data_IF_256971581792
#
_entry.id   IF_256971581792
#
_cell.length_a   1.000
_cell.length_b   1.000
_cell.length_c   1.000
_cell.angle_alpha   90.00
_cell.angle_beta   90.00
_cell.angle_gamma   90.00
#
_symmetry.space_group_name_H-M   'P 1'
#
loop_
_entity.id
_entity.type
_entity.pdbx_description
1 polymer ?
#
# COMPACT_ATOMS: atom_id res chain seq x y z
N UNK A 1 79.72 -0.45 70.02
CA UNK A 1 80.84 -1.57 69.47
C UNK A 1 79.91 -2.91 69.06
N UNK A 2 80.06 -3.13 67.55
CA UNK A 2 78.94 -3.96 67.24
C UNK A 2 80.14 -5.14 66.78
N UNK A 3 79.36 -6.51 67.43
CA UNK A 3 79.76 -7.44 68.01
C UNK A 3 78.86 -8.84 66.40
N UNK A 4 79.89 -8.86 65.56
CA UNK A 4 80.02 -9.65 64.72
C UNK A 4 78.62 -11.71 65.09
N UNK A 5 77.30 -11.53 64.48
CA UNK A 5 77.37 -13.40 64.38
C UNK A 5 77.50 -13.53 62.91
N UNK A 6 78.16 -14.58 62.40
CA UNK A 6 78.34 -15.35 61.75
C UNK A 6 76.94 -16.11 61.13
N UNK A 7 76.45 -16.25 60.67
CA UNK A 7 75.86 -17.44 59.68
C UNK A 7 75.92 -17.97 58.53
N UNK A 8 76.65 -19.44 58.45
CA UNK A 8 77.11 -20.09 57.69
C UNK A 8 76.64 -20.55 55.95
N UNK A 9 77.58 -20.45 55.36
CA UNK A 9 77.37 -21.09 54.19
C UNK A 9 76.97 -22.70 53.83
N UNK A 10 76.78 -22.90 52.61
CA UNK A 10 76.07 -24.26 52.30
C UNK A 10 75.15 -25.50 52.71
N UNK A 11 74.64 -25.42 51.86
CA UNK A 11 73.58 -26.38 51.09
C UNK A 11 73.60 -26.18 49.18
N UNK A 12 74.93 -27.05 48.64
CA UNK A 12 74.72 -26.96 47.19
C UNK A 12 73.80 -27.39 46.98
N UNK A 13 72.77 -27.46 46.05
CA UNK A 13 71.56 -27.86 45.21
C UNK A 13 71.46 -27.64 44.07
N UNK A 14 72.26 -27.42 42.76
CA UNK A 14 72.00 -27.07 41.59
C UNK A 14 70.71 -28.08 40.91
N UNK A 15 69.64 -26.80 40.60
CA UNK A 15 68.62 -27.26 40.16
C UNK A 15 68.79 -25.88 39.10
N UNK A 16 69.09 -26.66 37.62
CA UNK A 16 68.89 -26.22 36.94
C UNK A 16 67.58 -25.19 36.39
N UNK A 17 68.16 -24.21 35.92
CA UNK A 17 67.15 -23.60 35.72
C UNK A 17 65.61 -24.19 34.60
N UNK A 18 64.40 -24.73 35.02
CA UNK A 18 63.18 -25.32 34.27
C UNK A 18 63.14 -24.32 33.04
N UNK A 19 63.41 -24.99 32.03
CA UNK A 19 63.57 -24.36 30.71
C UNK A 19 61.94 -23.93 30.27
N UNK A 20 61.93 -22.40 30.17
CA UNK A 20 60.02 -22.43 29.41
C UNK A 20 59.76 -23.26 28.46
N UNK A 21 58.58 -23.62 29.05
CA UNK A 21 58.17 -24.65 28.08
C UNK A 21 58.40 -24.45 26.68
N UNK A 22 58.69 -25.26 25.65
CA UNK A 22 59.01 -25.02 24.62
C UNK A 22 57.81 -24.65 23.77
N UNK A 23 57.74 -23.94 22.91
CA UNK A 23 57.24 -23.41 21.70
C UNK A 23 56.79 -24.52 20.95
N UNK A 24 55.94 -25.03 20.96
CA UNK A 24 55.74 -25.68 19.98
C UNK A 24 56.21 -25.74 18.87
N UNK A 25 57.21 -26.26 18.00
CA UNK A 25 57.23 -26.14 16.59
C UNK A 25 56.03 -26.06 15.35
N UNK A 26 55.78 -25.10 15.11
CA UNK A 26 54.58 -25.03 14.16
C UNK A 26 53.84 -26.01 13.25
N UNK A 27 54.92 -27.18 13.50
CA UNK A 27 54.05 -28.39 12.41
C UNK A 27 53.09 -29.38 13.37
N UNK A 28 52.93 -28.92 14.99
CA UNK A 28 52.04 -29.71 15.62
C UNK A 28 50.90 -29.43 15.93
N UNK A 29 50.28 -27.95 15.58
CA UNK A 29 49.29 -27.41 16.05
C UNK A 29 47.80 -28.18 15.74
N UNK A 30 47.85 -28.83 16.55
CA UNK A 30 46.10 -29.37 15.96
C UNK A 30 45.36 -29.21 17.28
N UNK A 31 45.29 -28.34 18.20
CA UNK A 31 44.07 -27.88 18.91
C UNK A 31 43.90 -26.35 19.01
N UNK A 32 42.72 -25.42 19.61
CA UNK A 32 42.59 -24.54 19.63
C UNK A 32 43.22 -23.76 20.49
N UNK A 33 43.58 -24.30 21.61
CA UNK A 33 44.09 -23.81 22.35
C UNK A 33 45.71 -23.68 22.20
N UNK A 34 46.70 -24.49 20.97
CA UNK A 34 47.57 -24.29 20.50
C UNK A 34 47.50 -23.04 19.71
N UNK A 35 46.68 -22.97 18.90
CA UNK A 35 46.68 -21.89 18.35
C UNK A 35 46.66 -20.40 18.95
N UNK A 36 46.33 -20.57 20.25
CA UNK A 36 45.99 -19.07 21.11
C UNK A 36 47.31 -19.35 21.73
N UNK A 37 48.28 -20.27 22.12
CA UNK A 37 49.58 -20.50 22.69
C UNK A 37 51.08 -20.17 21.89
N UNK A 38 50.49 -20.13 20.37
CA UNK A 38 51.05 -20.24 19.33
C UNK A 38 51.82 -18.94 18.95
N UNK A 39 53.13 -18.31 19.31
CA UNK A 39 53.15 -17.03 18.61
C UNK A 39 52.98 -17.07 17.24
N UNK A 40 51.96 -15.79 16.85
CA UNK A 40 52.19 -15.21 15.58
C UNK A 40 51.54 -16.22 14.52
N UNK A 41 50.99 -17.26 14.53
CA UNK A 41 50.13 -18.16 13.70
C UNK A 41 48.93 -17.13 13.34
N UNK A 42 49.12 -17.25 11.93
CA UNK A 42 47.98 -16.70 10.90
C UNK A 42 46.68 -17.73 10.91
N UNK A 43 45.43 -17.02 11.76
CA UNK A 43 44.35 -18.24 11.27
C UNK A 43 44.44 -18.72 10.07
N UNK A 44 44.65 -18.42 8.99
CA UNK A 44 44.78 -19.05 7.77
C UNK A 44 45.23 -19.87 7.88
N UNK A 45 46.48 -19.81 7.84
CA UNK A 45 47.49 -20.75 8.64
C UNK A 45 47.18 -22.30 9.43
N UNK A 46 46.88 -21.67 10.09
CA UNK A 46 46.20 -22.61 11.56
C UNK A 46 45.12 -23.80 10.73
N UNK A 47 43.88 -23.30 10.06
CA UNK A 47 42.47 -23.92 9.74
C UNK A 47 42.99 -24.67 8.17
N UNK A 48 44.31 -24.28 7.66
CA UNK A 48 44.82 -25.17 6.92
C UNK A 48 45.73 -26.44 7.64
N UNK A 49 46.19 -26.25 8.42
CA UNK A 49 47.01 -27.41 8.90
C UNK A 49 45.65 -28.30 9.84
N UNK A 50 44.77 -27.92 10.55
CA UNK A 50 44.14 -28.23 10.74
C UNK A 50 42.76 -29.49 9.80
N UNK A 51 42.68 -28.88 8.40
CA UNK A 51 42.13 -29.51 7.68
C UNK A 51 43.01 -30.35 7.10
N UNK A 52 44.30 -30.40 6.94
CA UNK A 52 45.50 -31.09 6.56
C UNK A 52 45.68 -32.25 7.74
N UNK A 53 45.19 -31.95 8.83
CA UNK A 53 45.91 -33.33 9.57
C UNK A 53 44.08 -34.22 10.43
N UNK A 54 42.79 -33.87 9.45
CA UNK A 54 41.75 -34.01 9.47
C UNK A 54 41.18 -34.17 10.85
N UNK A 55 41.08 -33.07 10.76
CA UNK A 55 40.40 -32.84 12.56
C UNK A 55 39.21 -32.38 11.80
N UNK A 56 38.18 -33.09 12.06
CA UNK A 56 36.74 -32.96 11.81
C UNK A 56 35.85 -31.67 12.88
N UNK A 57 35.91 -31.78 13.74
CA UNK A 57 35.63 -31.05 14.93
C UNK A 57 36.26 -30.64 15.98
N UNK A 58 35.60 -29.40 16.93
CA UNK A 58 36.27 -28.85 17.83
C UNK A 58 36.24 -30.01 19.21
N UNK A 59 37.32 -30.38 19.77
CA UNK A 59 36.82 -30.64 21.72
C UNK A 59 36.14 -29.88 22.22
N UNK A 60 35.05 -30.17 23.21
CA UNK A 60 34.37 -29.05 24.11
C UNK A 60 35.46 -28.89 25.25
N UNK A 61 36.55 -29.66 25.39
CA UNK A 61 37.46 -29.21 26.37
C UNK A 61 38.19 -27.94 26.02
N UNK A 62 38.67 -28.17 24.66
CA UNK A 62 39.49 -27.29 23.80
C UNK A 62 38.74 -25.59 24.24
N UNK A 63 37.58 -25.81 23.49
CA UNK A 63 36.87 -24.38 23.86
C UNK A 63 36.48 -23.67 24.95
N UNK A 64 36.11 -24.94 25.86
CA UNK A 64 36.38 -24.15 27.44
C UNK A 64 37.72 -23.70 27.90
N UNK A 65 38.14 -24.51 28.04
CA UNK A 65 40.03 -23.55 28.06
C UNK A 65 40.41 -22.33 27.38
N UNK A 66 40.40 -22.42 26.20
CA UNK A 66 40.42 -21.07 25.21
C UNK A 66 39.49 -19.68 25.72
N UNK A 67 38.17 -20.31 26.07
CA UNK A 67 37.09 -19.23 26.54
C UNK A 67 37.88 -18.54 28.08
N UNK A 68 37.98 -20.04 28.65
CA UNK A 68 38.80 -18.73 30.32
C UNK A 68 39.79 -18.29 30.43
N UNK A 69 40.69 -19.02 29.48
CA UNK A 69 42.09 -18.20 28.83
C UNK A 69 42.11 -16.84 28.18
N UNK A 70 41.06 -16.72 27.26
CA UNK A 70 41.06 -15.59 26.00
C UNK A 70 41.64 -14.37 26.46
N UNK A 71 41.10 -13.68 27.52
CA UNK A 71 41.79 -12.25 28.31
C UNK A 71 43.21 -12.41 28.43
N UNK A 72 44.07 -13.36 28.40
CA UNK A 72 45.45 -13.50 28.55
C UNK A 72 46.20 -14.22 27.50
N UNK A 73 45.39 -15.02 26.64
CA UNK A 73 45.83 -14.93 25.24
C UNK A 73 45.18 -13.97 24.20
N UNK A 74 44.37 -13.40 23.93
CA UNK A 74 44.27 -12.45 22.74
C UNK A 74 43.44 -11.20 23.62
N UNK A 75 44.43 -10.21 24.24
CA UNK A 75 44.20 -9.68 24.90
C UNK A 75 43.40 -7.86 24.24
N UNK A 76 43.57 -7.92 22.81
CA UNK A 76 43.30 -7.20 22.30
C UNK A 76 41.64 -7.86 21.29
N UNK A 77 41.27 -8.95 20.96
CA UNK A 77 40.28 -10.18 20.80
C UNK A 77 40.36 -10.16 18.93
N UNK A 78 42.39 -9.57 18.51
CA UNK A 78 42.42 -9.50 17.33
C UNK A 78 42.40 -11.15 16.48
N UNK A 79 43.06 -12.10 17.18
CA UNK A 79 43.18 -13.65 16.91
C UNK A 79 42.18 -14.18 16.84
N UNK A 80 40.83 -13.68 17.49
CA UNK A 80 39.62 -14.55 17.33
C UNK A 80 39.16 -13.82 16.27
N UNK A 81 38.81 -12.54 16.23
CA UNK A 81 38.57 -11.44 14.85
C UNK A 81 38.98 -12.04 13.22
N UNK A 82 40.32 -12.08 13.61
CA UNK A 82 40.98 -13.17 12.40
C UNK A 82 40.58 -14.01 12.21
N UNK A 83 40.39 -15.30 13.18
CA UNK A 83 39.83 -16.55 13.07
C UNK A 83 38.46 -16.59 12.89
N UNK A 84 37.70 -15.78 13.29
CA UNK A 84 36.07 -15.94 12.47
C UNK A 84 35.79 -15.08 10.95
N UNK A 85 36.67 -14.11 10.61
CA UNK A 85 36.81 -13.82 9.53
C UNK A 85 37.30 -14.99 8.08
N UNK A 86 38.09 -15.86 8.46
CA UNK A 86 38.84 -16.92 7.97
C UNK A 86 37.82 -17.87 8.03
N UNK A 87 36.74 -18.30 9.18
CA UNK A 87 36.19 -19.48 9.30
C UNK A 87 34.69 -18.91 8.28
N UNK A 88 33.66 -17.71 8.26
CA UNK A 88 33.32 -17.22 7.83
C UNK A 88 33.16 -17.86 6.75
N UNK A 89 34.44 -17.48 5.98
CA UNK A 89 34.62 -18.30 4.33
C UNK A 89 35.13 -19.38 4.05
N UNK A 90 34.98 -20.21 5.60
CA UNK A 90 34.84 -21.98 5.22
C UNK A 90 32.92 -22.30 5.47
N UNK A 91 32.69 -22.47 4.76
CA UNK A 91 31.08 -22.74 4.00
C UNK A 91 30.61 -24.36 4.71
N UNK A 92 31.59 -24.34 5.44
CA UNK A 92 31.30 -26.36 5.76
C UNK A 92 31.19 -26.67 7.29
N UNK A 93 30.97 -27.46 7.80
CA UNK A 93 30.29 -27.95 9.33
C UNK A 93 31.57 -27.48 10.30
N UNK A 94 32.71 -27.89 9.59
CA UNK A 94 33.78 -27.24 10.39
C UNK A 94 34.14 -26.04 10.84
N UNK A 95 33.73 -25.38 9.44
CA UNK A 95 33.87 -23.40 9.84
C UNK A 95 33.39 -23.09 10.77
N UNK A 96 31.64 -23.65 10.77
CA UNK A 96 30.61 -23.45 11.60
C UNK A 96 30.97 -23.57 13.01
N UNK A 97 31.69 -24.08 13.61
CA UNK A 97 32.28 -24.29 14.87
C UNK A 97 33.43 -23.21 15.52
N UNK A 98 33.99 -22.99 14.82
CA UNK A 98 34.95 -21.66 14.53
C UNK A 98 34.24 -20.61 14.82
N UNK A 99 32.97 -20.31 14.18
CA UNK A 99 32.40 -19.59 13.62
C UNK A 99 31.56 -19.47 15.29
N UNK A 100 30.81 -20.18 16.12
CA UNK A 100 30.34 -20.25 16.99
C UNK A 100 31.31 -20.22 18.27
N UNK A 101 32.36 -20.68 18.51
CA UNK A 101 33.19 -20.47 19.20
C UNK A 101 33.52 -18.98 19.44
N UNK A 102 33.76 -18.45 18.17
CA UNK A 102 34.28 -16.81 17.91
C UNK A 102 33.00 -15.90 18.98
N UNK A 103 31.83 -16.48 18.23
CA UNK A 103 30.77 -15.60 18.82
C UNK A 103 30.86 -16.04 20.04
N UNK A 104 30.74 -17.10 20.57
CA UNK A 104 30.79 -17.36 22.30
C UNK A 104 31.82 -16.35 23.11
N UNK A 105 33.08 -16.51 22.62
CA UNK A 105 34.03 -15.62 22.67
C UNK A 105 33.78 -13.96 22.97
N UNK A 106 32.99 -13.42 21.29
CA UNK A 106 32.73 -12.12 21.30
C UNK A 106 31.32 -11.94 22.96
N UNK A 107 30.69 -12.46 22.99
CA UNK A 107 29.22 -12.71 23.94
C UNK A 107 30.38 -12.61 25.43
N UNK A 108 31.16 -13.63 25.70
CA UNK A 108 31.88 -13.59 27.10
C UNK A 108 32.61 -12.05 27.31
N UNK A 109 33.72 -11.89 25.74
CA UNK A 109 34.24 -10.44 26.41
C UNK A 109 33.49 -9.26 26.56
N UNK A 110 32.17 -8.92 26.25
CA UNK A 110 31.55 -7.80 26.32
C UNK A 110 31.09 -8.05 27.60
N UNK A 111 30.55 -9.36 28.02
CA UNK A 111 30.48 -9.19 29.53
C UNK A 111 31.29 -9.22 30.56
N UNK A 112 32.27 -9.22 30.20
CA UNK A 112 33.71 -9.20 31.27
C UNK A 112 34.07 -7.67 31.09
N UNK A 113 34.22 -7.30 30.05
CA UNK A 113 34.47 -5.83 29.52
C UNK A 113 33.76 -4.80 29.77
N UNK A 114 32.45 -5.26 29.91
CA UNK A 114 31.52 -3.99 29.54
C UNK A 114 29.84 -4.66 30.02
N UNK A 115 30.08 -5.32 31.29
CA UNK A 115 29.25 -5.86 32.17
C UNK A 115 27.63 -6.04 30.92
N UNK A 116 27.46 -6.84 29.78
CA UNK A 116 26.54 -6.40 29.03
C UNK A 116 26.54 -7.86 28.81
N UNK A 117 25.61 -8.48 28.85
CA UNK A 117 24.57 -9.62 28.83
C UNK A 117 23.56 -9.18 27.96
N UNK A 118 23.59 -10.16 26.86
CA UNK A 118 22.79 -9.89 25.72
C UNK A 118 21.48 -10.91 25.37
N UNK A 119 20.38 -10.17 25.69
CA UNK A 119 19.08 -11.52 25.48
C UNK A 119 19.14 -11.22 23.71
N UNK A 120 19.22 -12.33 23.74
CA UNK A 120 19.08 -12.99 22.01
C UNK A 120 17.83 -12.81 21.42
N UNK A 121 16.83 -13.15 22.53
CA UNK A 121 15.27 -12.93 21.62
C UNK A 121 15.14 -11.06 21.23
N UNK A 122 16.06 -10.57 21.33
CA UNK A 122 15.56 -8.94 21.15
C UNK A 122 16.25 -8.77 19.27
N UNK A 123 15.71 -7.97 18.85
CA UNK A 123 15.83 -7.58 17.37
C UNK A 123 17.39 -7.64 17.55
N UNK A 124 17.96 -8.12 16.32
CA UNK A 124 19.56 -7.82 16.19
C UNK A 124 19.72 -6.04 15.88
N UNK A 125 18.89 -5.43 15.51
CA UNK A 125 19.30 -3.72 15.69
C UNK A 125 19.60 -2.86 17.00
N UNK A 126 18.54 -3.33 17.66
CA UNK A 126 18.51 -3.11 18.79
C UNK A 126 19.82 -3.67 20.04
N UNK A 127 20.22 -4.99 19.52
CA UNK A 127 21.05 -5.92 20.03
C UNK A 127 22.47 -5.04 19.90
N UNK A 128 22.65 -4.55 18.35
CA UNK A 128 23.69 -3.95 17.67
C UNK A 128 24.03 -2.51 18.67
N UNK A 129 22.58 -1.60 18.78
CA UNK A 129 23.24 -0.44 19.28
C UNK A 129 22.95 -0.29 20.59
N UNK A 130 23.04 -1.16 21.31
CA UNK A 130 23.37 -1.61 22.98
C UNK A 130 24.72 -1.75 22.80
N UNK A 131 25.40 -2.93 21.82
CA UNK A 131 26.77 -3.20 22.26
C UNK A 131 27.68 -1.94 21.66
N UNK A 132 27.36 -0.60 20.61
CA UNK A 132 27.89 0.35 20.32
C UNK A 132 27.80 1.53 21.30
N UNK A 133 26.50 1.43 21.91
CA UNK A 133 26.60 2.48 23.18
C UNK A 133 27.38 2.03 24.35
N UNK A 134 27.68 0.91 24.72
CA UNK A 134 28.94 1.04 25.74
C UNK A 134 29.87 0.83 25.08
N UNK A 135 30.38 0.27 24.05
CA UNK A 135 31.59 0.56 23.32
C UNK A 135 32.24 1.86 23.07
N UNK A 136 30.87 2.75 22.54
CA UNK A 136 31.12 4.57 21.98
C UNK A 136 32.10 5.13 22.81
N UNK A 137 32.26 5.25 24.14
CA UNK A 137 33.15 6.17 24.82
C UNK A 137 35.01 6.15 24.97
N UNK A 138 35.13 4.46 24.39
CA UNK A 138 35.95 3.81 24.23
C UNK A 138 36.67 3.86 22.98
N UNK A 139 35.78 4.17 21.96
CA UNK A 139 36.05 4.52 20.89
C UNK A 139 36.20 5.44 20.42
N UNK A 140 35.38 6.80 20.66
CA UNK A 140 36.15 8.23 20.73
C UNK A 140 36.99 8.61 21.21
N UNK A 141 37.36 7.91 22.16
CA UNK A 141 38.90 8.17 23.00
C UNK A 141 39.80 8.74 21.90
N UNK A 142 40.71 9.59 21.95
CA UNK A 142 41.66 10.19 21.30
C UNK A 142 42.74 9.40 20.50
N UNK A 143 43.05 7.79 21.55
CA UNK A 143 43.16 6.38 20.67
C UNK A 143 41.91 5.82 20.87
N UNK A 144 41.14 4.76 20.26
CA UNK A 144 40.07 4.62 20.15
C UNK A 144 40.92 3.04 20.85
N UNK A 145 40.30 2.00 22.06
CA UNK A 145 40.56 0.73 22.31
C UNK A 145 40.68 0.15 21.55
N UNK A 146 41.49 -1.24 21.09
CA UNK A 146 41.40 -2.05 20.06
C UNK A 146 40.60 -3.15 20.61
N UNK A 147 40.63 -3.34 21.52
CA UNK A 147 39.38 -4.58 21.76
C UNK A 147 38.30 -3.80 21.56
N UNK A 148 38.06 -2.52 21.96
CA UNK A 148 36.07 -2.31 21.78
C UNK A 148 36.34 -2.26 20.52
N UNK A 149 37.25 -2.29 19.63
CA UNK A 149 36.92 -1.85 17.75
C UNK A 149 36.69 -3.33 17.06
N UNK A 150 37.58 -4.25 17.80
CA UNK A 150 37.43 -5.73 17.60
C UNK A 150 36.64 -6.08 17.69
N UNK A 151 35.75 -5.97 19.07
CA UNK A 151 34.87 -6.12 19.48
C UNK A 151 33.45 -5.76 19.18
N UNK A 152 33.49 -4.46 18.38
CA UNK A 152 32.44 -4.03 17.49
C UNK A 152 32.11 -4.78 16.28
N UNK A 153 33.60 -4.82 15.32
CA UNK A 153 33.90 -5.40 14.39
C UNK A 153 33.05 -6.93 14.58
N UNK A 154 33.45 -8.10 15.62
CA UNK A 154 32.82 -9.14 14.99
C UNK A 154 31.42 -9.34 16.00
N UNK A 155 30.93 -8.46 17.22
CA UNK A 155 29.53 -8.10 17.16
C UNK A 155 29.17 -7.93 15.61
N UNK A 156 29.22 -7.18 14.71
CA UNK A 156 27.95 -7.02 13.31
C UNK A 156 28.37 -7.84 12.83
N UNK A 157 29.75 -9.24 13.03
CA UNK A 157 29.63 -9.80 12.15
C UNK A 157 28.78 -11.10 12.71
N UNK A 158 28.61 -11.40 13.87
CA UNK A 158 27.67 -11.85 15.13
C UNK A 158 26.38 -11.29 14.86
N UNK A 159 25.71 -10.39 14.54
CA UNK A 159 24.58 -10.06 14.87
C UNK A 159 23.70 -10.26 13.13
N UNK A 160 25.13 -10.04 11.97
CA UNK A 160 24.84 -10.43 10.70
C UNK A 160 24.32 -11.81 10.47
N UNK A 161 25.40 -12.63 11.01
CA UNK A 161 25.28 -13.89 10.73
C UNK A 161 23.99 -15.02 11.69
N UNK A 162 23.59 -14.44 12.89
CA UNK A 162 22.98 -15.42 13.80
C UNK A 162 21.59 -14.64 13.79
N UNK A 163 21.10 -13.38 13.67
CA UNK A 163 20.30 -12.54 14.08
C UNK A 163 19.38 -12.34 12.77
N UNK A 164 20.06 -12.18 11.45
CA UNK A 164 19.87 -11.27 10.36
C UNK A 164 19.85 -9.54 9.85
N UNK A 165 21.20 -9.43 11.02
CA UNK A 165 21.20 -7.86 10.69
C UNK A 165 21.26 -7.51 9.51
N UNK A 166 20.70 -6.92 8.92
CA UNK A 166 21.31 -6.25 7.57
C UNK A 166 22.42 -5.84 7.23
N UNK A 167 22.92 -5.70 6.40
CA UNK A 167 24.43 -5.18 6.03
C UNK A 167 24.31 -3.23 5.93
N UNK A 168 22.52 -2.81 5.09
CA UNK A 168 22.61 -1.65 5.30
C UNK A 168 22.12 -1.12 6.32
N UNK A 169 21.54 -1.95 7.65
CA UNK A 169 20.91 -1.50 8.99
C UNK A 169 22.54 -1.23 9.71
N UNK A 170 23.30 -2.20 9.59
CA UNK A 170 24.62 -2.05 10.68
C UNK A 170 25.33 -0.71 10.06
N UNK A 171 25.29 -0.36 8.73
CA UNK A 171 25.81 0.80 7.96
C UNK A 171 24.63 2.10 8.79
N UNK A 172 23.60 1.86 8.46
CA UNK A 172 23.12 2.96 8.71
C UNK A 172 22.88 3.66 10.46
N UNK A 173 22.96 2.55 11.16
CA UNK A 173 23.02 2.50 12.36
C UNK A 173 24.70 3.29 12.94
N UNK A 174 26.02 2.71 12.27
CA UNK A 174 27.34 3.40 12.54
C UNK A 174 27.21 4.72 12.12
N UNK A 175 26.34 5.01 10.91
CA UNK A 175 26.35 6.35 10.62
C UNK A 175 25.49 7.21 11.04
N UNK A 176 24.25 7.09 12.00
CA UNK A 176 23.79 7.72 12.72
C UNK A 176 24.52 8.28 13.75
N UNK A 177 24.93 6.93 14.57
CA UNK A 177 25.55 7.55 15.97
C UNK A 177 26.73 8.39 16.01
N UNK A 178 27.58 8.15 14.56
CA UNK A 178 29.21 8.60 14.48
C UNK A 178 28.59 9.92 13.60
N UNK A 179 27.97 10.03 12.76
CA UNK A 179 27.77 11.54 11.83
C UNK A 179 26.55 12.73 12.51
N UNK A 180 26.47 12.13 13.63
CA UNK A 180 25.86 13.35 15.03
C UNK A 180 26.72 14.33 15.28
N UNK A 181 27.89 13.36 15.60
CA UNK A 181 29.38 14.25 16.30
C UNK A 181 29.68 15.67 15.11
N UNK A 182 29.10 15.89 14.10
CA UNK A 182 29.57 17.08 13.44
C UNK A 182 29.20 18.23 14.42
N UNK A 183 29.92 18.44 14.96
CA UNK A 183 29.62 19.91 16.29
C UNK A 183 31.13 20.45 15.46
N UNK A 184 30.69 21.86 14.52
CA UNK A 184 31.32 23.20 15.03
C UNK A 184 32.68 22.70 14.47
N UNK A 185 33.84 22.42 14.44
CA UNK A 185 35.16 22.48 14.72
C UNK A 185 35.23 21.67 13.14
N UNK A 186 35.57 22.01 11.55
CA UNK A 186 35.61 20.97 10.44
C UNK A 186 36.58 20.02 10.39
N UNK A 187 37.49 19.83 11.36
CA UNK A 187 38.66 19.15 11.73
C UNK A 187 38.99 17.89 12.41
N UNK A 188 37.75 17.73 13.09
CA UNK A 188 37.55 16.34 13.74
C UNK A 188 36.32 15.68 13.35
N UNK A 189 36.52 15.35 11.96
CA UNK A 189 35.72 13.94 11.80
C UNK A 189 36.20 12.86 12.62
N UNK A 190 35.63 12.17 13.70
CA UNK A 190 35.78 11.21 14.31
C UNK A 190 36.92 9.89 13.88
N UNK A 191 38.59 9.95 14.48
CA UNK A 191 39.62 9.40 14.15
C UNK A 191 38.65 7.83 14.42
N UNK A 192 37.78 7.20 14.74
CA UNK A 192 37.15 6.00 15.09
C UNK A 192 36.65 5.33 13.88
N UNK A 193 35.38 6.51 13.16
CA UNK A 193 35.22 6.21 12.13
C UNK A 193 36.70 5.98 10.59
N UNK A 194 37.49 6.67 10.66
CA UNK A 194 38.59 6.53 9.77
C UNK A 194 39.77 5.13 10.65
N UNK A 195 39.34 4.60 11.29
CA UNK A 195 39.94 3.70 11.87
C UNK A 195 39.66 2.53 11.81
N UNK A 196 38.16 2.35 11.69
CA UNK A 196 36.72 1.53 11.15
C UNK A 196 37.22 1.19 9.65
N UNK A 197 37.51 2.16 9.41
CA UNK A 197 37.79 2.85 7.52
C UNK A 197 39.24 2.42 6.98
N UNK A 198 40.13 2.16 7.81
CA UNK A 198 41.51 2.20 7.48
C UNK A 198 42.03 0.80 6.56
N UNK A 199 42.98 0.89 5.91
CA UNK A 199 43.03 -0.01 4.58
C UNK A 199 44.11 -1.27 5.19
N UNK A 200 43.21 -2.07 6.02
CA UNK A 200 43.75 -3.90 5.68
C UNK A 200 43.22 -4.33 4.81
N UNK A 201 43.68 -4.44 3.41
CA UNK A 201 43.15 -4.43 1.76
C UNK A 201 42.27 -5.19 1.49
N UNK A 202 41.04 -5.68 2.54
CA UNK A 202 39.94 -6.29 1.86
C UNK A 202 38.99 -5.72 1.70
N UNK A 203 38.82 -4.33 2.77
CA UNK A 203 38.25 -3.32 2.96
C UNK A 203 37.66 -2.15 1.90
N UNK A 204 38.55 -2.47 1.21
CA UNK A 204 38.88 -0.98 -0.29
C UNK A 204 38.65 -1.72 -1.47
N UNK A 205 38.91 -3.33 -1.63
CA UNK A 205 38.29 -4.33 -2.42
C UNK A 205 36.31 -4.31 -2.22
N UNK A 206 36.08 -4.78 -1.18
CA UNK A 206 35.03 -3.94 -0.31
C UNK A 206 34.59 -3.15 -0.74
N UNK A 207 35.06 -1.87 -0.68
CA UNK A 207 34.65 -0.65 -1.11
C UNK A 207 34.96 0.18 -2.40
N UNK A 208 35.73 -0.33 -2.97
CA UNK A 208 35.17 -0.93 -4.69
C UNK A 208 34.14 -1.75 -4.94
N UNK A 209 34.38 -2.41 -4.81
CA UNK A 209 33.02 -3.23 -4.91
C UNK A 209 31.70 -2.85 -4.31
N UNK A 210 31.59 -1.73 -3.59
CA UNK A 210 30.84 -1.53 -3.00
C UNK A 210 30.71 0.00 -3.57
N UNK A 211 31.63 0.53 -4.18
CA UNK A 211 30.96 1.95 -5.12
C UNK A 211 30.70 1.81 -6.00
N UNK A 212 31.11 0.10 -6.84
CA UNK A 212 30.33 -0.46 -7.79
C UNK A 212 29.06 -0.88 -7.46
N UNK A 213 28.86 -1.76 -6.76
CA UNK A 213 27.27 -2.04 -6.17
C UNK A 213 26.64 -0.98 -5.39
N UNK A 214 27.08 0.95 -5.08
CA UNK A 214 26.26 1.71 -4.83
C UNK A 214 25.77 2.53 -5.69
N UNK A 215 26.76 2.25 -7.49
CA UNK A 215 26.18 2.88 -8.41
C UNK A 215 25.22 1.33 -9.06
N UNK A 216 25.15 0.15 -8.42
CA UNK A 216 24.01 -0.73 -8.77
C UNK A 216 22.97 -0.76 -7.59
N UNK A 217 23.49 0.14 -6.61
CA UNK A 217 22.15 -0.07 -5.22
C UNK A 217 21.58 1.40 -5.91
N UNK A 218 22.35 2.43 -6.05
CA UNK A 218 21.44 3.43 -6.59
C UNK A 218 21.25 3.34 -8.15
N UNK A 219 21.46 2.41 -8.96
CA UNK A 219 20.62 1.74 -9.58
C UNK A 219 19.27 0.58 -9.60
N UNK A 220 19.66 0.03 -8.40
CA UNK A 220 18.57 -0.78 -7.86
C UNK A 220 17.26 -0.02 -7.36
N UNK A 221 17.85 1.15 -6.82
CA UNK A 221 16.60 1.80 -5.38
C UNK A 221 16.16 2.35 -6.89
N UNK A 222 16.99 2.89 -8.01
CA UNK A 222 16.09 3.80 -8.94
C UNK A 222 15.29 3.37 -9.44
N UNK A 223 15.76 1.86 -10.02
CA UNK A 223 14.70 0.71 -10.78
C UNK A 223 13.56 0.40 -10.03
N UNK A 224 13.70 0.10 -8.64
CA UNK A 224 12.53 0.15 -7.59
C UNK A 224 11.40 1.79 -7.43
N UNK A 225 12.32 2.06 -7.30
CA UNK A 225 11.87 3.65 -7.40
C UNK A 225 11.10 4.13 -8.57
N UNK A 226 11.49 3.60 -10.13
CA UNK A 226 10.78 3.70 -11.04
C UNK A 226 9.31 2.73 -11.72
N UNK A 227 9.89 1.54 -10.34
CA UNK A 227 8.64 0.30 -10.62
C UNK A 227 7.28 0.96 -9.79
N UNK A 228 7.73 1.58 -8.59
CA UNK A 228 6.94 2.06 -7.50
C UNK A 228 6.04 3.27 -8.32
N UNK A 229 6.80 4.29 -9.19
CA UNK A 229 6.45 5.11 -9.97
C UNK A 229 5.53 4.46 -11.13
N UNK A 230 5.96 3.37 -11.87
CA UNK A 230 5.37 2.75 -12.60
C UNK A 230 3.94 2.02 -12.21
N UNK A 231 4.14 1.42 -11.14
CA UNK A 231 2.68 0.47 -10.40
C UNK A 231 1.32 1.69 -10.23
N UNK A 232 2.07 2.87 -9.19
CA UNK A 232 1.23 4.02 -9.56
C UNK A 232 0.68 4.96 -10.57
N UNK A 233 1.01 4.64 -11.55
CA UNK A 233 0.61 5.24 -13.06
C UNK A 233 -0.53 4.06 -13.45
N UNK A 234 0.03 2.70 -13.56
CA UNK A 234 -0.83 1.54 -13.71
C UNK A 234 -2.26 1.59 -12.96
N UNK A 235 -2.01 1.91 -11.37
CA UNK A 235 -3.33 1.96 -10.72
C UNK A 235 -4.24 3.46 -11.11
N UNK A 236 -3.29 4.65 -11.47
CA UNK A 236 -4.20 5.55 -11.89
C UNK A 236 -5.13 5.30 -12.68
N UNK A 237 -4.22 4.99 -14.09
CA UNK A 237 -5.00 4.81 -15.11
C UNK A 237 -5.99 3.92 -14.93
N UNK A 238 -5.81 2.79 -14.16
CA UNK A 238 -7.29 2.00 -14.06
C UNK A 238 -8.26 2.25 -12.89
N UNK A 239 -7.93 2.84 -12.28
CA UNK A 239 -9.21 3.98 -11.44
C UNK A 239 -9.60 4.72 -12.85
N UNK A 240 -9.09 5.57 -13.40
CA UNK A 240 -9.23 6.18 -14.38
C UNK A 240 -10.28 5.83 -15.86
N UNK A 241 -9.81 4.83 -15.89
CA UNK A 241 -10.85 3.43 -17.08
C UNK A 241 -11.70 2.94 -16.31
N UNK A 242 -11.83 2.60 -14.42
CA UNK A 242 -13.43 2.21 -13.67
C UNK A 242 -14.30 4.00 -13.95
N UNK A 243 -13.48 4.57 -13.59
CA UNK A 243 -14.28 6.14 -13.59
C UNK A 243 -15.27 6.47 -15.11
N UNK A 244 -14.67 5.77 -15.88
CA UNK A 244 -15.05 5.97 -17.38
C UNK A 244 -16.16 4.95 -17.86
N UNK A 245 -15.78 3.66 -17.42
CA UNK A 245 -16.40 3.08 -17.48
C UNK A 245 -17.88 2.99 -16.68
N UNK A 246 -17.59 3.52 -15.99
CA UNK A 246 -19.03 3.88 -14.48
C UNK A 246 -19.80 4.89 -15.36
N UNK A 247 -18.74 6.16 -15.61
CA UNK A 247 -19.96 7.22 -16.63
C UNK A 247 -20.33 6.86 -17.52
N UNK A 248 -19.52 6.04 -18.14
CA UNK A 248 -20.32 4.89 -19.62
C UNK A 248 -21.46 4.34 -18.98
N UNK A 249 -21.54 3.94 -18.29
CA UNK A 249 -22.90 2.92 -18.03
C UNK A 249 -24.23 3.74 -17.29
N UNK A 250 -23.33 4.95 -16.49
CA UNK A 250 -24.50 5.59 -16.34
C UNK A 250 -25.27 6.40 -17.36
N UNK A 251 -24.40 6.64 -18.40
CA UNK A 251 -25.29 7.49 -19.65
C UNK A 251 -26.04 6.79 -20.15
N UNK A 252 -25.23 5.28 -20.48
CA UNK A 252 -26.40 4.33 -21.11
C UNK A 252 -28.00 3.91 -20.18
N UNK A 253 -27.43 4.18 -18.80
CA UNK A 253 -28.81 3.97 -18.48
C UNK A 253 -29.54 5.01 -18.44
N UNK A 254 -28.91 6.48 -18.59
CA UNK A 254 -29.61 7.67 -19.13
C UNK A 254 -30.20 7.81 -20.28
N UNK A 255 -29.88 7.29 -21.08
CA UNK A 255 -29.91 6.82 -22.93
C UNK A 255 -31.03 6.04 -23.15
N UNK A 256 -31.32 4.58 -22.06
CA UNK A 256 -32.21 4.16 -22.01
C UNK A 256 -33.39 4.47 -21.27
N UNK A 257 -33.69 5.41 -20.44
CA UNK A 257 -34.36 5.87 -19.41
C UNK A 257 -35.07 6.85 -20.49
N UNK A 258 -34.57 7.75 -21.39
CA UNK A 258 -34.87 8.73 -22.38
C UNK A 258 -35.43 8.33 -23.40
N UNK A 259 -35.29 6.75 -24.21
CA UNK A 259 -35.67 6.02 -25.09
C UNK A 259 -37.06 5.31 -24.25
N UNK A 260 -37.22 4.94 -23.37
CA UNK A 260 -38.63 4.60 -22.60
C UNK A 260 -39.58 5.60 -22.52
N UNK A 261 -38.70 7.11 -22.04
CA UNK A 261 -40.02 8.10 -21.98
C UNK A 261 -40.14 8.71 -23.26
N UNK A 262 -39.58 8.44 -24.51
CA UNK A 262 -39.73 8.56 -25.67
C UNK A 262 -41.19 7.61 -26.74
N UNK A 263 -41.19 6.45 -25.67
CA UNK A 263 -41.79 5.33 -26.38
C UNK A 263 -43.56 5.64 -25.69
N UNK A 264 -43.41 5.79 -23.91
CA UNK A 264 -44.10 6.35 -23.51
C UNK A 264 -44.86 7.50 -24.18
N UNK A 265 -44.48 8.71 -24.36
CA UNK A 265 -44.87 10.16 -25.14
C UNK A 265 -45.14 9.32 -26.42
N UNK A 266 -45.00 8.72 -27.14
CA UNK A 266 -45.19 8.12 -28.27
C UNK A 266 -46.57 7.11 -28.72
N UNK A 267 -46.68 6.83 -27.32
CA UNK A 267 -48.41 6.29 -27.24
C UNK A 267 -49.22 6.79 -26.47
N UNK A 268 -48.86 7.81 -25.84
CA UNK A 268 -49.68 9.22 -25.40
C UNK A 268 -50.35 9.46 -26.73
N UNK A 269 -49.28 10.02 -27.13
CA UNK A 269 -49.33 10.65 -28.70
C UNK A 269 -50.70 10.31 -29.12
N UNK A 270 -50.02 9.22 -29.74
CA UNK A 270 -51.41 8.45 -30.52
C UNK A 270 -52.49 8.07 -29.58
N UNK A 271 -52.44 7.61 -28.78
CA UNK A 271 -54.06 7.70 -28.39
C UNK A 271 -54.40 9.32 -27.55
N UNK A 272 -53.90 10.00 -28.19
CA UNK A 272 -54.58 11.39 -27.98
C UNK A 272 -55.06 11.61 -29.45
N UNK A 273 -54.54 11.54 -30.15
CA UNK A 273 -55.05 11.32 -32.01
C UNK A 273 -56.22 10.58 -32.26
N UNK A 274 -56.33 9.30 -31.15
CA UNK A 274 -57.69 8.88 -31.81
C UNK A 274 -58.55 8.92 -30.82
N UNK A 275 -58.35 9.77 -29.75
CA UNK A 275 -59.46 10.30 -28.94
C UNK A 275 -60.20 11.78 -29.77
N UNK A 276 -59.06 12.35 -30.35
CA UNK A 276 -59.78 13.50 -31.08
C UNK A 276 -60.45 13.51 -32.06
N UNK A 277 -59.70 12.17 -32.68
CA UNK A 277 -60.73 11.80 -34.37
C UNK A 277 -61.69 11.26 -33.95
N UNK A 278 -61.87 11.07 -32.90
CA UNK A 278 -63.51 10.21 -32.59
C UNK A 278 -64.45 11.31 -31.53
N UNK A 279 -63.87 12.37 -31.21
CA UNK A 279 -64.03 13.85 -30.77
C UNK A 279 -64.84 14.80 -32.47
N UNK A 280 -63.78 14.78 -32.83
CA UNK A 280 -64.21 15.25 -34.16
C UNK A 280 -65.10 14.48 -35.08
N UNK A 281 -65.25 13.04 -35.44
CA UNK A 281 -66.19 12.42 -35.38
C UNK A 281 -67.59 12.83 -34.93
N UNK A 282 -67.56 12.51 -33.85
CA UNK A 282 -68.98 12.82 -32.81
C UNK A 282 -69.51 13.96 -33.30
N UNK A 283 -68.77 15.63 -33.16
CA UNK A 283 -69.02 16.43 -33.64
C UNK A 283 -69.49 16.94 -34.99
N UNK A 284 -68.71 16.55 -35.80
CA UNK A 284 -69.60 15.90 -37.29
C UNK A 284 -70.79 15.02 -37.07
N UNK A 285 -71.05 14.49 -36.66
CA UNK A 285 -72.19 13.60 -36.55
C UNK A 285 -73.47 14.65 -35.91
N UNK A 286 -73.41 15.14 -34.78
CA UNK A 286 -74.12 16.24 -34.18
C UNK A 286 -74.46 17.24 -35.29
N UNK A 287 -73.36 17.96 -35.88
CA UNK A 287 -73.41 19.18 -36.56
C UNK A 287 -74.57 18.36 -37.70
N UNK A 288 -74.45 17.32 -38.36
CA UNK A 288 -74.79 16.39 -39.77
C UNK A 288 -76.59 16.35 -38.69
N UNK A 289 -76.79 15.80 -37.52
CA UNK A 289 -78.40 15.60 -37.29
C UNK A 289 -79.03 16.93 -36.92
N UNK A 290 -78.06 18.16 -36.48
CA UNK A 290 -78.92 19.53 -35.66
C UNK A 290 -79.02 19.96 -37.64
N UNK A 291 -78.09 19.83 -38.91
CA UNK A 291 -78.98 20.41 -40.01
C UNK A 291 -79.52 19.84 -40.40
N UNK A 292 -80.38 18.24 -40.15
CA UNK A 292 -80.98 17.78 -40.86
C UNK A 292 -82.43 18.18 -39.69
N UNK A 293 -82.37 18.28 -38.65
CA UNK A 293 -83.79 19.10 -37.44
C UNK A 293 -83.82 20.10 -38.03
N UNK A 294 -82.70 20.96 -37.92
CA UNK A 294 -83.15 22.40 -38.43
C UNK A 294 -83.74 22.23 -39.54
N UNK A 295 -83.31 21.75 -40.93
CA UNK A 295 -84.21 21.54 -42.54
C UNK A 295 -85.70 20.78 -42.31
N UNK A 296 -85.90 20.09 -41.29
CA UNK A 296 -87.27 19.29 -41.10
C UNK A 296 -88.22 20.11 -40.54
N UNK A 297 -87.26 20.85 -39.62
CA UNK A 297 -88.31 21.88 -38.73
C UNK A 297 -88.76 23.17 -39.66
N UNK A 298 -87.78 23.47 -40.05
CA UNK A 298 -87.80 24.58 -41.90
C UNK A 298 -89.44 23.87 -42.56
N UNK A 299 -89.29 22.62 -43.20
CA UNK A 299 -89.79 22.16 -44.15
C UNK A 299 -91.54 22.15 -43.29
N UNK A 300 -91.38 21.74 -42.05
CA UNK A 300 -92.91 21.71 -41.00
C UNK A 300 -93.35 23.23 -41.15
N UNK A 301 -92.93 23.98 -40.55
CA UNK A 301 -93.10 25.82 -40.51
C UNK A 301 -93.76 26.16 -41.82
N UNK A 302 -92.46 25.84 -42.64
CA UNK A 302 -93.06 26.35 -43.90
C UNK A 302 -94.29 25.62 -44.57
N UNK A 303 -94.82 23.84 -44.36
CA UNK A 303 -95.80 23.50 -44.48
C UNK A 303 -97.10 24.04 -43.95
N UNK A 304 -96.98 24.37 -42.55
CA UNK A 304 -97.90 25.18 -41.52
C UNK A 304 -98.43 26.32 -42.36
N UNK A 305 -96.93 27.12 -42.54
CA UNK A 305 -97.66 28.53 -42.87
C UNK A 305 -98.12 28.43 -43.99
N UNK A 306 -97.85 27.90 -45.71
CA UNK A 306 -98.04 27.69 -46.90
C UNK A 306 -99.33 27.05 -46.64
N UNK A 307 -99.86 25.91 -46.41
CA UNK A 307 -100.65 25.04 -46.71
C UNK A 307 -102.34 24.87 -45.54
N UNK A 308 -101.63 25.42 -44.34
CA UNK A 308 -102.93 25.77 -43.67
C UNK A 308 -102.94 26.69 -43.10
N UNK A 309 -102.03 28.14 -42.98
CA UNK A 309 -102.15 28.83 -42.28
C UNK A 309 -103.05 30.09 -43.89
N UNK A 310 -101.59 30.21 -44.64
CA UNK A 310 -102.33 31.36 -46.03
C UNK A 310 -103.62 30.61 -46.67
N UNK A 311 -104.20 29.71 -46.66
CA UNK A 311 -105.69 29.50 -47.29
C UNK A 311 -106.97 30.04 -46.74
N UNK A 312 -106.57 29.93 -44.90
CA UNK A 312 -107.45 30.44 -44.18
C UNK A 312 -107.42 31.96 -43.81
N UNK A 313 -106.19 32.63 -44.25
CA UNK A 313 -106.13 34.19 -44.37
C UNK A 313 -106.91 34.68 -45.41
N UNK A 314 -106.43 33.89 -46.84
CA UNK A 314 -106.84 34.31 -48.15
C UNK A 314 -108.96 34.34 -48.12
N UNK A 315 -109.25 32.81 -48.01
CA UNK A 315 -110.26 32.52 -47.85
C UNK A 315 -110.79 34.01 -46.80
N UNK A 316 -110.49 34.51 -45.73
CA UNK A 316 -110.97 35.37 -44.74
C UNK A 316 -110.83 36.54 -45.33
N UNK A 317 -109.78 36.93 -46.04
CA UNK A 317 -109.61 38.40 -47.24
C UNK A 317 -110.46 38.11 -47.94
N UNK A 318 -110.91 36.98 -49.16
CA UNK A 318 -111.81 37.52 -49.48
C UNK A 318 -113.03 37.14 -49.05
N UNK A 319 -113.90 37.13 -47.97
CA UNK A 319 -115.19 37.32 -47.56
C UNK A 319 -115.27 38.62 -46.94
N UNK A 320 -113.92 39.22 -46.81
CA UNK A 320 -114.02 40.87 -46.07
C UNK A 320 -114.26 41.53 -47.61
N UNK A 321 -113.65 41.43 -48.70
CA UNK A 321 -113.89 41.67 -49.80
C UNK A 321 -115.19 42.00 -50.80
N UNK A 322 -116.26 40.76 -50.16
CA UNK A 322 -117.50 40.82 -50.91
C UNK A 322 -118.65 41.99 -50.48
N UNK A 323 -119.20 42.18 -51.17
CA UNK A 323 -120.37 43.58 -50.73
C UNK A 323 -121.89 42.61 -50.81
N UNK A 324 -122.62 42.35 -49.43
CA UNK A 324 -121.78 42.77 -48.13
C UNK A 324 -120.99 41.50 -47.37
N UNK A 325 -120.17 42.29 -46.68
CA UNK A 325 -118.83 41.26 -46.09
C UNK A 325 -119.61 40.09 -45.03
N UNK A 326 -118.83 39.11 -45.65
CA UNK A 326 -119.29 38.35 -45.05
C UNK A 326 -118.80 37.64 -43.60
N UNK A 327 -118.92 38.22 -42.51
CA UNK A 327 -118.45 38.80 -41.53
C UNK A 327 -118.10 37.40 -40.45
N UNK A 328 -119.73 36.38 -41.07
CA UNK A 328 -119.56 34.90 -39.98
C UNK A 328 -118.27 34.15 -40.67
N UNK A 329 -118.26 33.90 -42.01
CA UNK A 329 -116.71 33.44 -42.64
C UNK A 329 -115.42 34.20 -42.07
N UNK A 330 -115.38 35.60 -42.03
CA UNK A 330 -114.13 35.99 -41.59
C UNK A 330 -114.06 35.59 -39.76
N UNK A 331 -115.08 35.73 -39.05
CA UNK A 331 -114.70 35.22 -37.80
C UNK A 331 -114.16 33.69 -37.38
N UNK A 332 -115.13 32.64 -38.09
CA UNK A 332 -114.91 31.36 -38.39
C UNK A 332 -113.36 31.05 -38.69
N UNK A 333 -112.97 31.57 -40.14
CA UNK A 333 -111.48 31.47 -40.95
C UNK A 333 -110.33 31.28 -39.75
N UNK A 334 -110.87 33.10 -38.89
CA UNK A 334 -109.49 33.98 -37.78
C UNK A 334 -109.52 32.61 -36.89
N UNK A 335 -110.85 32.08 -36.21
CA UNK A 335 -110.82 31.17 -35.33
C UNK A 335 -109.89 29.97 -35.50
N UNK A 336 -110.38 29.54 -36.67
CA UNK A 336 -109.58 28.03 -37.36
C UNK A 336 -107.85 28.21 -37.27
N UNK A 337 -107.76 29.81 -37.54
CA UNK A 337 -106.28 29.53 -37.79
C UNK A 337 -105.76 30.08 -36.40
N UNK A 338 -106.57 30.46 -35.11
CA UNK A 338 -106.27 30.03 -33.91
C UNK A 338 -105.90 28.97 -33.30
N UNK A 339 -106.70 27.96 -33.60
CA UNK A 339 -106.81 26.79 -32.82
C UNK A 339 -105.87 25.87 -33.88
N UNK A 340 -105.06 26.52 -35.21
CA UNK A 340 -104.37 25.87 -35.93
C UNK A 340 -103.15 25.61 -35.23
N UNK A 341 -102.76 27.62 -34.82
CA UNK A 341 -101.78 28.02 -34.23
C UNK A 341 -101.24 27.34 -33.10
N UNK A 342 -102.58 27.26 -31.92
CA UNK A 342 -102.41 26.51 -30.71
C UNK A 342 -102.00 24.91 -30.75
N UNK A 343 -102.44 24.56 -31.77
CA UNK A 343 -102.21 22.82 -32.35
C UNK A 343 -100.92 22.30 -32.31
N UNK A 344 -100.00 23.87 -33.16
CA UNK A 344 -98.70 23.93 -33.68
C UNK A 344 -97.88 24.36 -32.26
N UNK A 345 -98.46 25.21 -31.37
CA UNK A 345 -97.36 25.56 -30.27
C UNK A 345 -97.20 24.00 -29.10
N UNK A 346 -98.71 23.95 -29.41
CA UNK A 346 -98.88 22.40 -28.40
C UNK A 346 -97.63 21.05 -28.61
N UNK A 347 -97.51 21.34 -30.13
CA UNK A 347 -96.54 20.36 -30.55
C UNK A 347 -95.19 20.42 -30.25
N UNK A 348 -95.01 21.49 -30.73
CA UNK A 348 -93.44 22.14 -30.71
C UNK A 348 -92.86 22.11 -28.67
N UNK A 349 -93.98 22.22 -27.85
CA UNK A 349 -94.04 21.81 -26.15
C UNK A 349 -93.56 20.51 -25.73
N UNK A 350 -94.29 19.59 -26.65
CA UNK A 350 -94.10 18.28 -26.28
C UNK A 350 -92.76 17.57 -26.56
N UNK A 351 -91.91 18.21 -26.83
CA UNK A 351 -90.47 17.66 -26.54
C UNK A 351 -89.59 18.25 -25.24
#
# INVERSE_FOLDING_TARGET
>A
MTSKKRVTEVITGNKKPEKPKSVPKSEEISSLVGYYQAEKLPAKKFLSLLNKNKTDTLQEQDTKQCLEQLGKNDPDFKRTLELLHQALSIQTKFGRQFVDFAFQACRQQLKVCCDLDLNLEQPANILFEQILQVLKPKLEAKKPDNLSLNLLKASGFWLNHAVNLGEFELIDLLAKEFALQKSEKPNQTSNAIDILLRPDTNLRTMIDTLTVADSGLSKAKSAKDSEIREQQRRQKEYERAQALQKRLDEAKNELSGKEQRIVELLSNLEQSKVEKESLEKKIQDIQTVNTHRKSELKGHCRVFLDKKISPLLEDALEATNLEPPRKNIITERLEMVKEEIKREIKWLSTD
#
